data_IF_841922657725
#
_entry.id   IF_841922657725
#
_cell.length_a   1.000
_cell.length_b   1.000
_cell.length_c   1.000
_cell.angle_alpha   90.00
_cell.angle_beta   90.00
_cell.angle_gamma   90.00
#
_symmetry.space_group_name_H-M   'P 1'
#
loop_
_entity.id
_entity.type
_entity.pdbx_description
1 polymer ?
#
# COMPACT_ATOMS: atom_id res chain seq x y z
N UNK A 1 -29.32 -20.26 -9.07
CA UNK A 1 -29.01 -20.66 -8.00
C UNK A 1 -27.46 -21.22 -8.16
N UNK A 2 -26.28 -20.36 -7.98
CA UNK A 2 -24.77 -21.11 -8.87
C UNK A 2 -23.91 -20.82 -7.29
N UNK A 3 -23.10 -22.06 -6.81
CA UNK A 3 -22.37 -21.64 -6.07
C UNK A 3 -21.14 -20.70 -6.10
N UNK A 4 -21.16 -19.99 -4.55
CA UNK A 4 -19.71 -19.45 -4.74
C UNK A 4 -18.58 -20.05 -4.67
N UNK A 5 -17.62 -19.98 -5.36
CA UNK A 5 -16.36 -20.53 -5.73
C UNK A 5 -15.16 -20.07 -4.39
N UNK A 6 -15.14 -20.43 -2.87
CA UNK A 6 -14.64 -20.07 -1.93
C UNK A 6 -13.34 -19.94 -2.60
N UNK A 7 -12.76 -18.17 -2.47
CA UNK A 7 -11.35 -17.57 -2.44
C UNK A 7 -10.79 -17.85 -1.22
N UNK A 8 -10.45 -19.16 -0.66
CA UNK A 8 -9.81 -19.09 0.32
C UNK A 8 -8.54 -19.79 0.03
N UNK A 9 -7.20 -18.96 0.27
CA UNK A 9 -6.08 -19.32 0.28
C UNK A 9 -5.18 -18.31 0.72
N UNK A 10 -4.33 -18.41 1.92
CA UNK A 10 -3.66 -17.42 2.27
C UNK A 10 -2.38 -17.12 1.88
N UNK A 11 -1.76 -15.59 1.26
CA UNK A 11 -0.71 -15.48 0.90
C UNK A 11 0.49 -15.85 1.28
N UNK A 12 0.98 -17.11 1.13
CA UNK A 12 1.99 -17.82 2.15
C UNK A 12 3.49 -16.72 1.66
N UNK A 13 3.93 -15.87 1.26
CA UNK A 13 4.84 -15.11 1.25
C UNK A 13 5.61 -14.31 2.81
N UNK A 14 5.17 -14.36 3.79
CA UNK A 14 5.58 -13.75 4.68
C UNK A 14 5.58 -14.75 6.07
N UNK A 15 6.52 -16.07 6.19
CA UNK A 15 6.95 -16.21 7.28
C UNK A 15 7.87 -15.54 8.63
N UNK A 16 7.16 -15.09 9.16
CA UNK A 16 8.11 -14.70 10.11
C UNK A 16 7.65 -16.25 11.44
N UNK A 17 8.75 -16.41 12.06
CA UNK A 17 8.43 -17.45 12.66
C UNK A 17 7.87 -17.30 14.14
N UNK A 18 6.80 -16.98 14.64
CA UNK A 18 5.75 -16.95 15.89
C UNK A 18 4.74 -16.78 15.01
N UNK A 19 3.88 -18.00 15.76
CA UNK A 19 2.52 -18.22 15.76
C UNK A 19 1.58 -17.21 16.17
N UNK A 20 1.99 -16.18 16.59
CA UNK A 20 0.95 -15.14 17.06
C UNK A 20 1.34 -13.60 16.48
N UNK A 21 1.71 -13.73 15.84
CA UNK A 21 1.60 -12.41 14.87
C UNK A 21 0.63 -11.77 14.31
N UNK A 22 -0.18 -10.91 14.41
CA UNK A 22 -1.61 -10.36 14.06
C UNK A 22 -1.37 -9.72 12.33
N UNK A 23 -1.13 -11.27 11.79
CA UNK A 23 -1.65 -10.82 10.41
C UNK A 23 -2.10 -10.38 9.79
N UNK A 24 -2.07 -8.74 8.63
CA UNK A 24 -2.71 -8.38 8.19
C UNK A 24 -2.17 -8.21 6.31
N UNK A 25 -3.23 -8.72 5.58
CA UNK A 25 -3.50 -8.50 3.87
C UNK A 25 -1.74 -7.30 3.86
N UNK A 26 -0.99 -6.76 2.93
CA UNK A 26 -0.20 -5.80 2.50
C UNK A 26 -0.97 -5.00 2.56
N UNK A 27 -1.83 -5.02 1.18
CA UNK A 27 -2.96 -3.74 1.06
C UNK A 27 -3.51 -3.07 1.93
N UNK A 28 -3.65 -3.62 3.06
CA UNK A 28 -4.39 -2.50 4.30
C UNK A 28 -3.16 -2.21 5.02
N UNK A 29 -1.74 -2.93 5.37
CA UNK A 29 -0.63 -2.40 6.21
C UNK A 29 -0.88 -1.00 6.63
N UNK A 30 -0.86 0.02 5.17
CA UNK A 30 -0.65 1.64 5.74
C UNK A 30 -1.50 1.99 6.33
N UNK A 31 -2.68 1.75 6.25
CA UNK A 31 -3.74 2.62 6.99
C UNK A 31 -3.72 1.82 7.96
N UNK A 32 -3.66 0.60 8.50
CA UNK A 32 -3.73 0.16 9.75
C UNK A 32 -2.74 0.84 10.99
N UNK A 33 -1.27 0.59 10.44
CA UNK A 33 -0.36 1.76 10.57
C UNK A 33 -0.28 3.06 11.50
N UNK A 34 -1.15 3.81 10.53
CA UNK A 34 -1.72 5.05 10.46
C UNK A 34 -3.13 5.04 11.43
N UNK A 35 -3.79 4.07 11.85
CA UNK A 35 -4.87 3.83 12.46
C UNK A 35 -4.27 3.56 13.93
N UNK A 36 -3.72 2.64 13.83
CA UNK A 36 -2.90 2.37 15.33
C UNK A 36 -2.27 4.00 15.68
N UNK A 37 -1.16 4.36 14.85
CA UNK A 37 -1.00 5.50 15.47
C UNK A 37 -1.38 6.80 15.85
N UNK A 38 -3.02 6.91 15.84
CA UNK A 38 -4.22 7.67 16.08
C UNK A 38 -4.54 7.47 17.37
N UNK A 39 -5.30 5.82 17.19
CA UNK A 39 -5.41 5.84 18.93
C UNK A 39 -4.18 5.97 19.62
N UNK A 40 -3.29 5.56 19.35
CA UNK A 40 -1.49 5.73 20.44
C UNK A 40 -2.06 7.56 21.19
N UNK A 41 -1.87 7.84 20.19
CA UNK A 41 -2.05 9.48 20.63
C UNK A 41 -3.55 9.83 21.03
N UNK A 42 -4.67 9.13 21.12
CA UNK A 42 -6.24 9.51 21.89
C UNK A 42 -6.56 9.87 20.72
N UNK A 43 -6.94 10.16 19.49
CA UNK A 43 -7.57 10.98 18.38
C UNK A 43 -8.94 9.81 18.25
N UNK A 44 -9.75 10.82 17.85
CA UNK A 44 -10.63 10.06 17.63
C UNK A 44 -10.77 9.90 15.88
N UNK A 45 -11.61 8.84 15.83
CA UNK A 45 -11.00 7.95 14.23
C UNK A 45 -12.67 7.49 13.47
N UNK A 46 -13.02 8.15 12.47
CA UNK A 46 -13.56 7.01 12.07
C UNK A 46 -13.23 6.42 10.04
N UNK A 47 -13.60 4.93 11.24
CA UNK A 47 -13.11 3.97 9.98
C UNK A 47 -14.14 3.70 8.74
N UNK A 48 -14.10 3.42 7.56
CA UNK A 48 -15.42 2.78 6.16
C UNK A 48 -14.65 2.17 5.79
N UNK A 49 -14.99 1.06 4.82
CA UNK A 49 -14.52 0.37 3.96
C UNK A 49 -13.78 0.79 2.98
N UNK A 50 -12.51 -0.31 2.62
CA UNK A 50 -11.91 -0.07 1.87
C UNK A 50 -10.58 1.15 2.41
N UNK A 51 -10.31 0.81 3.61
CA UNK A 51 -9.52 2.09 4.50
C UNK A 51 -9.18 2.93 4.22
N UNK A 52 -11.04 4.04 4.08
CA UNK A 52 -11.24 5.45 3.93
C UNK A 52 -11.20 5.32 5.80
N UNK A 53 -10.49 6.60 6.02
CA UNK A 53 -10.63 6.69 7.46
C UNK A 53 -10.46 8.45 7.55
N UNK A 54 -11.32 8.94 8.75
CA UNK A 54 -10.94 10.26 9.62
C UNK A 54 -10.47 10.33 10.72
N UNK A 55 -9.46 10.88 10.73
CA UNK A 55 -8.80 11.23 12.35
C UNK A 55 -8.72 12.29 12.82
N UNK A 56 -9.58 12.84 13.56
CA UNK A 56 -9.90 13.79 14.86
C UNK A 56 -9.20 14.23 15.98
N UNK A 57 -8.87 15.16 15.81
CA UNK A 57 -8.64 15.66 17.27
C UNK A 57 -9.82 15.63 18.37
N UNK A 58 -10.10 15.49 19.53
CA UNK A 58 -11.08 15.39 20.42
C UNK A 58 -11.36 16.29 20.90
N UNK A 59 -11.14 17.78 21.40
CA UNK A 59 -11.40 18.47 21.80
C UNK A 59 -11.30 19.82 20.23
N UNK A 60 -11.23 19.47 19.39
CA UNK A 60 -11.50 20.27 18.26
C UNK A 60 -11.96 19.34 16.88
N UNK A 61 -12.76 18.99 16.71
CA UNK A 61 -13.65 18.30 15.46
C UNK A 61 -13.76 19.03 14.09
N UNK A 62 -13.12 19.88 14.81
CA UNK A 62 -13.03 20.91 13.31
C UNK A 62 -11.58 20.85 12.08
N UNK A 63 -10.41 19.88 13.52
CA UNK A 63 -9.41 19.81 12.78
C UNK A 63 -9.35 18.14 12.65
N UNK A 64 -9.28 17.50 11.01
CA UNK A 64 -9.78 16.29 10.46
C UNK A 64 -8.98 15.95 8.95
N UNK A 65 -8.14 15.02 9.49
CA UNK A 65 -7.47 14.54 8.40
C UNK A 65 -7.59 13.10 7.62
N UNK A 66 -8.17 13.36 6.58
CA UNK A 66 -8.52 11.83 5.90
C UNK A 66 -7.72 10.84 5.31
N UNK A 67 -7.49 10.00 5.56
CA UNK A 67 -6.69 8.81 5.03
C UNK A 67 -6.99 8.17 4.00
N UNK A 68 -6.89 7.38 2.88
CA UNK A 68 -7.49 6.10 2.25
C UNK A 68 -5.97 5.33 1.87
N UNK A 69 -6.21 4.14 2.35
CA UNK A 69 -5.08 3.42 2.53
C UNK A 69 -3.75 3.73 3.01
N UNK A 70 -4.13 4.54 4.44
CA UNK A 70 -3.19 5.24 4.65
C UNK A 70 -2.25 6.46 4.19
N UNK A 71 -2.51 6.70 2.85
CA UNK A 71 -2.52 8.30 2.50
C UNK A 71 -3.21 9.18 2.86
N UNK A 72 -2.30 10.42 3.06
CA UNK A 72 -3.08 11.96 4.06
C UNK A 72 -3.71 11.95 2.41
N UNK A 73 -4.51 12.85 3.44
CA UNK A 73 -5.59 13.90 2.36
C UNK A 73 -5.29 14.65 1.37
N UNK A 74 -3.85 15.19 1.88
CA UNK A 74 -2.91 16.41 1.24
C UNK A 74 -2.59 15.61 -0.20
N UNK A 75 -2.50 14.36 -0.14
CA UNK A 75 -1.87 13.72 -1.79
C UNK A 75 -3.32 13.69 -2.55
N UNK A 76 -3.03 15.10 -3.72
CA UNK A 76 -3.99 15.85 -4.66
C UNK A 76 -4.23 14.34 -5.47
N UNK A 77 -5.33 14.15 -5.78
CA UNK A 77 -6.05 13.50 -7.10
C UNK A 77 -5.26 13.18 -8.42
N UNK A 78 -4.94 14.62 -8.68
CA UNK A 78 -3.89 15.05 -9.86
C UNK A 78 -2.44 14.16 -9.45
N UNK A 79 -1.91 14.54 -8.41
CA UNK A 79 -0.46 13.90 -7.98
C UNK A 79 -1.14 12.32 -8.07
N UNK A 80 -1.81 11.71 -7.27
CA UNK A 80 -2.08 10.30 -7.07
C UNK A 80 -2.41 10.04 -8.93
N UNK A 81 -2.86 10.53 -9.23
CA UNK A 81 -3.27 10.36 -11.19
C UNK A 81 -1.61 10.30 -11.81
N UNK A 82 -0.86 11.06 -11.56
CA UNK A 82 0.39 11.40 -12.39
C UNK A 82 1.75 10.07 -11.38
N UNK A 83 1.33 9.78 -10.58
CA UNK A 83 2.35 8.49 -10.14
C UNK A 83 1.70 6.90 -10.48
N UNK A 84 0.47 7.03 -10.71
CA UNK A 84 -0.11 6.00 -11.33
C UNK A 84 0.01 5.22 -12.38
N UNK A 85 0.31 6.34 -13.52
CA UNK A 85 0.36 6.43 -15.24
C UNK A 85 2.01 6.54 -14.73
N UNK A 86 2.34 5.23 -15.20
CA UNK A 86 3.84 5.04 -15.72
C UNK A 86 4.39 5.67 -16.83
N UNK A 87 3.31 5.95 -17.83
CA UNK A 87 3.48 6.61 -19.10
C UNK A 87 4.29 8.71 -18.47
N UNK A 88 3.16 8.87 -17.72
CA UNK A 88 2.95 10.38 -17.23
C UNK A 88 3.99 10.78 -16.13
N UNK A 89 4.29 9.77 -15.33
CA UNK A 89 5.19 9.87 -14.28
C UNK A 89 6.95 9.92 -15.25
N UNK A 90 7.07 8.78 -16.08
CA UNK A 90 8.05 8.76 -16.49
C UNK A 90 9.06 9.64 -17.29
N UNK A 91 7.99 10.36 -18.00
CA UNK A 91 7.93 11.32 -19.14
C UNK A 91 8.27 13.14 -18.13
N UNK A 92 7.81 13.23 -16.48
CA UNK A 92 8.31 14.18 -15.67
C UNK A 92 9.31 14.16 -15.14
N UNK A 93 9.58 12.81 -14.91
CA UNK A 93 11.25 12.52 -14.70
C UNK A 93 11.96 12.45 -15.43
N UNK A 94 11.76 12.28 -16.47
CA UNK A 94 12.92 12.37 -17.90
C UNK A 94 13.11 14.31 -18.17
N UNK A 95 12.07 15.21 -18.17
CA UNK A 95 11.99 16.07 -18.29
C UNK A 95 12.85 17.32 -17.42
N UNK A 96 12.67 16.48 -15.66
CA UNK A 96 13.15 17.02 -15.05
C UNK A 96 14.48 16.97 -15.02
N UNK A 97 15.09 15.98 -15.77
CA UNK A 97 16.30 15.44 -16.03
C UNK A 97 16.99 14.55 -15.17
N UNK A 98 15.80 13.59 -14.15
CA UNK A 98 15.97 12.51 -13.63
C UNK A 98 16.16 11.40 -14.61
N UNK A 99 17.58 10.26 -14.49
CA UNK A 99 17.11 9.24 -15.21
C UNK A 99 16.18 8.29 -14.99
N UNK A 100 15.69 7.29 -15.77
CA UNK A 100 14.88 6.06 -15.43
C UNK A 100 15.06 4.92 -16.60
N UNK A 101 14.80 4.02 -16.26
CA UNK A 101 15.21 2.53 -17.01
C UNK A 101 14.81 2.69 -18.65
N UNK A 102 16.00 2.03 -19.46
CA UNK A 102 15.36 2.56 -21.14
C UNK A 102 13.59 1.71 -21.12
N UNK A 103 12.47 2.18 -21.32
CA UNK A 103 11.35 1.52 -21.53
C UNK A 103 9.96 1.96 -22.44
N UNK A 104 9.20 1.33 -22.78
CA UNK A 104 8.17 1.51 -23.38
C UNK A 104 6.75 0.71 -23.00
N UNK A 105 5.55 1.87 -23.67
CA UNK A 105 4.50 0.72 -23.07
C UNK A 105 3.62 0.54 -24.45
N UNK A 106 3.29 -0.80 -24.37
CA UNK A 106 2.65 -1.54 -25.33
C UNK A 106 1.18 -2.21 -24.69
N UNK A 107 0.07 -2.45 -25.56
CA UNK A 107 -1.18 -2.90 -25.32
C UNK A 107 -0.83 -4.99 -25.38
N UNK A 108 -1.78 -5.54 -24.33
CA UNK A 108 -2.05 -6.62 -24.62
C UNK A 108 -2.76 -7.09 -25.66
N UNK A 109 -3.49 -6.25 -26.39
CA UNK A 109 -4.54 -6.63 -27.44
C UNK A 109 -3.34 -6.95 -28.67
N UNK A 110 -2.82 -5.73 -29.24
CA UNK A 110 -2.46 -5.22 -30.22
C UNK A 110 -1.19 -5.29 -30.46
N UNK A 111 -0.73 -4.92 -29.43
CA UNK A 111 1.09 -4.39 -29.43
C UNK A 111 1.89 -5.43 -28.98
N UNK A 112 1.50 -6.46 -28.74
CA UNK A 112 2.49 -7.65 -27.56
C UNK A 112 3.38 -7.88 -28.36
N UNK A 113 3.43 -8.24 -29.57
CA UNK A 113 4.42 -8.78 -30.45
C UNK A 113 5.48 -7.78 -30.74
N UNK A 114 4.97 -5.93 -30.35
CA UNK A 114 5.78 -5.07 -30.59
C UNK A 114 6.88 -5.14 -29.29
N UNK A 115 6.32 -5.03 -28.48
CA UNK A 115 6.79 -5.34 -26.86
C UNK A 115 7.77 -6.24 -26.74
N UNK A 116 7.58 -7.06 -27.43
CA UNK A 116 8.68 -8.13 -27.51
C UNK A 116 9.42 -7.73 -28.32
N UNK A 117 9.38 -8.06 -29.37
CA UNK A 117 10.54 -7.31 -30.37
C UNK A 117 11.17 -6.19 -29.43
N UNK A 118 10.58 -5.16 -28.91
CA UNK A 118 11.49 -4.15 -28.03
C UNK A 118 12.40 -4.58 -27.27
N UNK A 119 12.19 -5.61 -26.30
CA UNK A 119 12.08 -5.80 -25.33
C UNK A 119 14.28 -7.13 -26.03
N UNK A 120 13.79 -7.54 -26.98
CA UNK A 120 14.65 -8.04 -28.03
C UNK A 120 15.94 -6.89 -28.44
N UNK A 121 15.36 -5.99 -28.74
CA UNK A 121 16.23 -5.09 -29.09
C UNK A 121 16.83 -4.23 -27.89
N UNK A 122 16.19 -4.08 -26.83
CA UNK A 122 16.91 -3.47 -25.44
C UNK A 122 17.70 -4.14 -24.54
N UNK A 123 17.64 -5.75 -25.07
CA UNK A 123 18.02 -7.00 -24.37
C UNK A 123 17.56 -7.04 -23.25
N UNK A 124 17.75 -9.00 -22.99
CA UNK A 124 17.66 -9.05 -21.49
C UNK A 124 18.37 -9.10 -20.51
N UNK A 125 18.32 -9.24 -19.42
CA UNK A 125 16.75 -8.67 -18.61
C UNK A 125 15.69 -7.80 -18.93
N UNK A 126 14.43 -7.88 -18.42
CA UNK A 126 13.33 -7.00 -18.48
C UNK A 126 12.49 -6.83 -17.61
N UNK A 127 12.08 -5.43 -17.14
CA UNK A 127 10.77 -5.72 -16.15
C UNK A 127 9.49 -5.42 -17.20
N UNK A 128 8.28 -5.95 -16.62
CA UNK A 128 7.53 -5.84 -17.14
C UNK A 128 6.37 -5.64 -16.19
N UNK A 129 5.34 -4.74 -16.15
CA UNK A 129 4.44 -4.04 -14.90
C UNK A 129 3.25 -3.09 -16.49
N UNK A 130 2.13 -3.29 -14.93
CA UNK A 130 0.86 -2.72 -15.55
C UNK A 130 1.85 -1.20 -15.90
N UNK A 131 0.56 -0.57 -16.76
CA UNK A 131 0.94 0.65 -17.40
C UNK A 131 0.34 1.74 -16.43
N UNK A 132 -0.90 1.65 -16.12
CA UNK A 132 -1.42 2.07 -15.14
C UNK A 132 -2.39 1.47 -14.25
N UNK A 133 -2.10 1.91 -12.82
CA UNK A 133 -2.93 1.20 -11.48
C UNK A 133 -1.64 1.58 -10.45
N UNK A 134 -2.56 1.06 -9.14
CA UNK A 134 -1.27 0.89 -7.91
C UNK A 134 0.25 0.50 -8.41
N UNK A 135 0.96 1.39 -7.48
CA UNK A 135 2.29 0.88 -7.98
C UNK A 135 3.31 -0.31 -6.92
N UNK A 136 4.09 -0.49 -8.19
CA UNK A 136 4.71 -2.31 -7.15
C UNK A 136 3.91 -3.16 -7.50
N UNK A 137 2.75 -3.15 -7.45
CA UNK A 137 2.32 -4.56 -7.70
C UNK A 137 1.76 -5.32 -8.82
N UNK A 138 2.41 -6.56 -9.67
CA UNK A 138 2.03 -7.13 -10.60
C UNK A 138 3.68 -6.54 -11.13
N UNK A 139 4.45 -6.44 -10.60
CA UNK A 139 6.06 -6.18 -11.26
C UNK A 139 6.51 -7.55 -11.39
N UNK A 140 6.92 -7.87 -12.63
CA UNK A 140 7.25 -8.92 -13.10
C UNK A 140 8.89 -8.66 -13.56
N UNK A 141 9.56 -8.91 -12.76
CA UNK A 141 11.12 -8.66 -12.67
C UNK A 141 11.68 -10.34 -13.64
N UNK A 142 13.29 -10.04 -13.91
CA UNK A 142 13.99 -11.41 -14.34
C UNK A 142 13.46 -12.58 -15.41
N UNK A 143 12.76 -11.64 -16.26
CA UNK A 143 12.26 -12.47 -17.68
C UNK A 143 13.79 -11.69 -18.68
N UNK A 144 14.45 -13.17 -18.63
CA UNK A 144 15.93 -13.46 -18.89
C UNK A 144 15.30 -13.72 -20.77
N UNK A 145 14.14 -14.36 -21.19
CA UNK A 145 13.78 -15.44 -22.80
C UNK A 145 12.35 -14.24 -22.73
N UNK A 146 12.25 -14.73 -24.27
CA UNK A 146 11.35 -14.90 -24.93
C UNK A 146 9.72 -15.87 -24.22
N UNK A 147 10.27 -16.75 -23.76
CA UNK A 147 9.05 -17.19 -23.20
C UNK A 147 8.50 -17.40 -21.60
N UNK A 148 9.98 -16.38 -21.15
CA UNK A 148 8.99 -15.76 -19.78
C UNK A 148 8.16 -14.51 -20.39
N UNK A 149 8.84 -13.67 -21.30
CA UNK A 149 8.01 -12.69 -21.87
C UNK A 149 6.36 -12.97 -21.62
N UNK A 150 6.36 -13.79 -22.80
CA UNK A 150 5.19 -14.31 -23.07
C UNK A 150 4.35 -14.70 -22.19
N UNK A 151 4.88 -15.49 -20.52
CA UNK A 151 4.33 -15.68 -20.02
C UNK A 151 3.55 -14.48 -19.23
N UNK A 152 4.43 -13.58 -18.81
CA UNK A 152 4.36 -12.32 -18.19
C UNK A 152 3.51 -11.71 -18.95
N UNK A 153 3.21 -11.00 -20.29
CA UNK A 153 1.99 -10.79 -20.95
C UNK A 153 0.68 -11.99 -20.58
N UNK A 154 0.79 -12.89 -21.07
CA UNK A 154 -0.79 -13.82 -20.28
C UNK A 154 -1.24 -13.48 -18.91
N UNK A 155 -0.11 -13.75 -18.04
CA UNK A 155 -0.32 -13.14 -16.97
C UNK A 155 -1.60 -11.65 -16.76
N UNK A 156 -1.23 -10.63 -17.35
CA UNK A 156 -1.66 -9.22 -17.29
C UNK A 156 -2.72 -9.42 -18.65
N UNK A 157 -2.94 -10.68 -19.25
CA UNK A 157 -4.41 -10.72 -20.10
C UNK A 157 -5.58 -11.20 -19.36
N UNK A 158 -5.09 -11.96 -17.98
CA UNK A 158 -5.85 -12.52 -16.91
C UNK A 158 -6.92 -11.42 -16.34
N UNK A 159 -8.26 -11.38 -16.27
CA UNK A 159 -8.71 -10.37 -15.61
C UNK A 159 -8.47 -10.07 -13.94
N UNK A 160 -7.90 -8.84 -13.71
CA UNK A 160 -7.49 -8.46 -12.28
C UNK A 160 -8.09 -9.01 -10.95
N UNK A 161 -9.74 -9.48 -11.21
CA UNK A 161 -10.13 -9.91 -10.15
C UNK A 161 -9.73 -11.40 -9.96
N UNK A 162 -9.05 -12.15 -10.80
CA UNK A 162 -8.59 -13.51 -11.34
C UNK A 162 -6.87 -13.98 -10.96
N UNK A 163 -6.55 -12.50 -10.79
CA UNK A 163 -5.23 -12.71 -9.90
C UNK A 163 -4.49 -12.82 -9.28
N UNK A 164 -3.75 -13.46 -8.95
CA UNK A 164 -3.10 -13.76 -7.57
C UNK A 164 -2.59 -12.40 -6.50
N UNK A 165 -2.28 -11.57 -7.34
CA UNK A 165 -1.43 -10.96 -6.69
C UNK A 165 -1.57 -9.16 -7.02
N UNK A 166 -2.94 -9.13 -7.18
CA UNK A 166 -4.20 -7.98 -7.48
C UNK A 166 -4.26 -7.56 -6.39
N UNK A 167 -3.56 -6.37 -5.79
CA UNK A 167 -4.58 -5.68 -5.14
C UNK A 167 -5.20 -4.52 -5.40
N UNK A 168 -5.77 -3.48 -4.84
CA UNK A 168 -6.14 -2.38 -5.53
C UNK A 168 -6.81 -1.30 -4.12
N UNK A 169 -6.40 0.13 -4.76
CA UNK A 169 -6.95 0.89 -3.46
C UNK A 169 -8.14 1.85 -4.01
N UNK A 170 -8.56 2.33 -2.73
CA UNK A 170 -9.88 2.76 -2.84
C UNK A 170 -10.11 3.71 -4.34
N UNK A 171 -8.85 4.49 -4.65
CA UNK A 171 -9.02 5.79 -5.83
C UNK A 171 -8.10 5.69 -6.76
N UNK A 172 -7.31 4.07 -6.80
CA UNK A 172 -6.63 3.22 -7.58
C UNK A 172 -7.42 3.53 -8.97
N UNK A 173 -6.73 4.57 -9.37
CA UNK A 173 -7.21 4.98 -11.06
C UNK A 173 -7.47 3.19 -12.19
N UNK A 174 -8.61 3.02 -12.20
CA UNK A 174 -9.36 1.98 -12.98
C UNK A 174 -9.47 2.93 -14.34
N UNK A 175 -8.98 1.87 -15.26
CA UNK A 175 -9.36 1.95 -16.84
C UNK A 175 -10.77 1.04 -16.68
N UNK A 176 -11.88 2.14 -16.23
CA UNK A 176 -13.25 1.61 -16.40
C UNK A 176 -13.67 1.12 -17.44
N UNK A 177 -13.15 -0.01 -17.97
CA UNK A 177 -12.65 -0.37 -19.84
C UNK A 177 -13.27 -1.63 -19.31
N UNK A 178 -14.74 -2.46 -20.39
CA UNK A 178 -15.24 -3.32 -20.15
C UNK A 178 -14.46 -4.60 -20.49
N UNK A 179 -14.07 -5.70 -20.04
CA UNK A 179 -13.62 -7.24 -19.70
C UNK A 179 -13.98 -7.38 -21.66
N UNK A 180 -12.32 -7.72 -21.93
CA UNK A 180 -12.34 -8.67 -23.43
C UNK A 180 -13.43 -9.63 -23.15
N UNK A 181 -13.80 -10.44 -24.06
CA UNK A 181 -13.60 -12.56 -24.48
C UNK A 181 -12.74 -12.67 -25.18
N UNK A 182 -12.41 -13.73 -24.99
CA UNK A 182 -11.84 -14.81 -25.89
C UNK A 182 -12.10 -16.46 -26.08
N UNK A 183 -12.78 -17.09 -26.66
CA UNK A 183 -13.34 -18.20 -26.53
C UNK A 183 -13.92 -18.48 -25.65
N UNK A 184 -15.33 -17.41 -25.23
CA UNK A 184 -15.87 -17.37 -23.90
C UNK A 184 -15.40 -17.21 -22.56
N UNK A 185 -14.27 -16.65 -22.43
CA UNK A 185 -13.33 -16.62 -21.40
C UNK A 185 -13.46 -15.41 -20.78
N UNK A 186 -13.29 -14.34 -19.88
CA UNK A 186 -13.12 -13.65 -20.11
C UNK A 186 -11.71 -12.50 -19.90
N UNK A 187 -11.25 -11.79 -20.47
CA UNK A 187 -9.75 -11.45 -20.20
C UNK A 187 -9.59 -9.70 -20.21
N UNK A 188 -8.56 -9.10 -19.65
CA UNK A 188 -8.21 -7.80 -19.57
C UNK A 188 -8.49 -7.62 -20.92
N UNK A 189 -9.16 -5.64 -20.64
CA UNK A 189 -9.85 -5.34 -22.21
C UNK A 189 -8.04 -5.19 -23.21
N UNK A 190 -8.76 -5.64 -24.45
CA UNK A 190 -7.52 -5.62 -25.58
C UNK A 190 -6.48 -3.91 -25.28
N UNK A 191 -7.48 -2.84 -24.93
CA UNK A 191 -6.24 -1.66 -24.95
C UNK A 191 -5.72 -1.90 -23.23
N UNK A 192 -5.74 -2.68 -22.31
CA UNK A 192 -5.30 -2.96 -21.27
C UNK A 192 -3.20 -2.73 -21.47
N UNK A 193 -2.71 -1.63 -21.17
CA UNK A 193 -1.26 -1.71 -21.12
C UNK A 193 -0.49 -2.04 -20.14
N UNK A 194 0.78 -2.15 -20.45
CA UNK A 194 2.07 -2.84 -19.87
C UNK A 194 3.41 -1.73 -20.27
N UNK A 195 4.31 -1.76 -19.31
CA UNK A 195 5.13 -1.31 -19.67
C UNK A 195 6.26 -2.24 -19.97
N UNK A 196 6.71 -2.20 -20.67
CA UNK A 196 8.54 -2.82 -20.81
C UNK A 196 9.68 -1.98 -20.66
N UNK A 197 10.62 -2.50 -20.15
CA UNK A 197 11.56 -1.48 -19.47
C UNK A 197 12.79 -2.44 -19.15
N UNK A 198 13.99 -1.83 -19.94
CA UNK A 198 15.55 -2.70 -18.93
C UNK A 198 15.54 -2.58 -17.81
N UNK A 199 15.47 -3.98 -17.25
CA UNK A 199 15.84 -4.29 -15.73
C UNK A 199 17.78 -3.48 -15.50
N UNK A 200 17.78 -2.83 -15.04
CA UNK A 200 18.73 -2.45 -14.08
C UNK A 200 19.58 -3.15 -13.09
N UNK A 201 20.66 -2.71 -13.33
CA UNK A 201 21.44 -3.16 -12.70
C UNK A 201 22.46 -3.20 -11.15
N UNK A 202 22.64 -3.38 -10.00
CA UNK A 202 23.05 -2.03 -8.85
C UNK A 202 22.58 -2.16 -7.64
N UNK A 203 22.62 -1.94 -6.63
CA UNK A 203 22.23 -1.42 -5.32
C UNK A 203 20.86 -0.54 -5.74
N UNK A 204 19.52 -1.96 -5.21
CA UNK A 204 18.51 -1.40 -5.33
C UNK A 204 17.62 -0.40 -4.18
N UNK A 205 17.19 0.64 -3.88
CA UNK A 205 17.23 1.32 -2.57
C UNK A 205 15.66 1.70 -2.45
N UNK A 206 14.93 1.42 -1.70
CA UNK A 206 13.53 2.28 -1.48
C UNK A 206 13.90 3.25 -0.49
N UNK A 207 13.29 5.10 -1.13
CA UNK A 207 13.29 6.07 -0.48
C UNK A 207 12.21 5.97 0.37
N UNK A 208 11.64 6.46 1.48
CA UNK A 208 10.36 7.12 1.78
C UNK A 208 10.40 8.77 2.11
N UNK A 209 10.11 9.41 1.70
CA UNK A 209 9.79 11.04 1.61
C UNK A 209 8.65 11.18 1.99
N UNK A 210 8.89 11.87 2.86
CA UNK A 210 7.15 12.86 3.73
C UNK A 210 7.94 14.23 3.59
N UNK A 211 6.57 15.26 3.31
CA UNK A 211 6.92 16.71 3.39
C UNK A 211 8.52 16.86 2.34
N UNK A 212 8.65 16.33 1.69
CA UNK A 212 10.34 16.47 0.80
C UNK A 212 11.32 15.80 1.86
N UNK A 213 11.19 15.33 2.43
CA UNK A 213 12.18 15.21 3.44
C UNK A 213 12.64 13.77 4.06
N UNK A 214 13.23 13.00 3.54
CA UNK A 214 13.60 11.39 3.15
C UNK A 214 13.67 11.40 4.39
N UNK A 215 12.79 10.39 5.22
CA UNK A 215 12.53 9.79 6.20
C UNK A 215 13.35 8.04 6.57
N UNK A 216 13.15 7.48 5.37
CA UNK A 216 13.98 6.43 5.42
C UNK A 216 14.28 6.20 4.12
N UNK A 217 15.43 5.28 3.87
CA UNK A 217 16.51 4.26 3.33
C UNK A 217 16.51 3.08 3.51
N UNK A 218 16.26 2.12 2.39
CA UNK A 218 16.22 0.74 2.73
C UNK A 218 16.60 0.17 0.95
N UNK A 219 17.63 -0.99 1.80
CA UNK A 219 18.38 -1.77 0.45
C UNK A 219 17.46 -2.83 0.65
N UNK A 220 17.25 -3.01 -0.79
CA UNK A 220 16.22 -4.59 -1.15
C UNK A 220 16.63 -5.19 -2.33
N UNK A 221 17.67 -5.95 -1.87
CA UNK A 221 18.74 -6.34 -3.59
C UNK A 221 17.69 -6.93 -4.42
N UNK A 222 15.82 -7.79 -4.13
CA UNK A 222 15.06 -8.25 -5.05
C UNK A 222 13.92 -7.27 -5.44
N UNK A 223 14.15 -6.20 -4.73
CA UNK A 223 12.98 -5.34 -5.19
C UNK A 223 11.86 -5.39 -3.87
N UNK A 224 11.35 -4.12 -3.55
CA UNK A 224 10.22 -4.36 -2.31
C UNK A 224 9.28 -5.56 -2.26
N UNK A 225 8.79 -5.63 -3.56
CA UNK A 225 7.82 -6.89 -3.75
C UNK A 225 8.24 -8.45 -3.31
N UNK A 226 9.49 -8.79 -3.73
CA UNK A 226 10.17 -9.92 -4.00
C UNK A 226 11.02 -10.43 -2.59
N UNK A 227 12.01 -8.96 -2.48
CA UNK A 227 12.75 -9.36 -1.28
C UNK A 227 12.56 -10.38 -0.30
N UNK A 228 13.23 -10.99 0.06
CA UNK A 228 13.11 -11.96 1.22
C UNK A 228 13.48 -10.91 2.76
N UNK A 229 12.93 -10.99 3.58
CA UNK A 229 13.14 -10.84 5.05
C UNK A 229 14.75 -10.37 5.72
N UNK A 230 15.10 -11.23 5.30
CA UNK A 230 16.81 -11.52 5.66
C UNK A 230 17.47 -10.65 4.73
N UNK A 231 17.13 -9.96 3.51
CA UNK A 231 18.08 -9.32 2.71
C UNK A 231 17.22 -7.26 2.82
N UNK A 232 16.67 -7.06 3.28
CA UNK A 232 15.98 -5.87 3.36
C UNK A 232 17.02 -5.04 4.88
N UNK A 233 17.74 -4.08 4.52
CA UNK A 233 18.29 -3.49 5.50
C UNK A 233 18.04 -1.87 5.67
N UNK A 234 17.93 -1.62 6.63
CA UNK A 234 17.90 -0.51 6.74
C UNK A 234 19.00 0.96 6.86
N UNK A 235 19.37 1.58 5.42
CA UNK A 235 20.68 2.20 4.67
C UNK A 235 20.74 3.41 4.98
N UNK A 236 19.60 4.28 6.05
CA UNK A 236 19.22 5.72 6.59
C UNK A 236 20.54 6.27 6.52
N UNK A 237 20.94 5.65 7.66
CA UNK A 237 22.38 6.71 8.02
C UNK A 237 23.46 5.73 7.38
N UNK A 238 23.62 5.47 6.37
CA UNK A 238 24.69 4.66 5.77
C UNK A 238 24.86 5.09 4.44
N UNK A 239 23.76 5.28 3.69
CA UNK A 239 23.55 5.80 2.27
C UNK A 239 24.51 7.31 1.78
N UNK A 240 24.93 7.30 0.78
CA UNK A 240 25.63 8.18 0.53
C UNK A 240 24.77 9.79 -0.05
N UNK A 241 25.11 11.23 0.97
CA UNK A 241 24.22 12.41 1.27
C UNK A 241 23.52 12.60 -0.52
N UNK A 242 24.18 12.62 -1.68
CA UNK A 242 23.85 12.95 -2.81
C UNK A 242 23.01 11.48 -3.60
N UNK A 243 22.71 10.93 -2.68
CA UNK A 243 21.28 9.88 -2.78
C UNK A 243 20.28 10.71 -2.46
N UNK A 244 20.36 11.19 -1.16
CA UNK A 244 19.45 11.80 -0.21
C UNK A 244 19.28 13.22 -1.08
N UNK A 245 19.87 13.89 -1.60
CA UNK A 245 19.83 15.03 -2.35
C UNK A 245 18.99 14.42 -3.68
N UNK A 246 19.31 13.54 -4.44
CA UNK A 246 18.65 13.44 -5.30
C UNK A 246 17.03 12.58 -5.22
N UNK A 247 16.88 12.10 -4.23
CA UNK A 247 15.25 11.52 -3.93
C UNK A 247 14.53 12.58 -3.72
N UNK A 248 15.27 13.67 -2.54
CA UNK A 248 14.47 14.97 -2.21
C UNK A 248 13.95 15.53 -3.50
N UNK A 249 14.71 15.85 -4.90
CA UNK A 249 14.36 16.51 -5.53
C UNK A 249 13.51 15.37 -6.64
N UNK A 250 13.67 14.67 -6.39
CA UNK A 250 12.65 13.60 -7.42
C UNK A 250 11.89 13.72 -6.97
N UNK A 251 11.05 13.55 -5.64
CA UNK A 251 9.72 13.59 -4.72
C UNK A 251 9.27 14.84 -5.14
N UNK A 252 9.85 15.78 -5.68
CA UNK A 252 8.99 16.87 -5.83
C UNK A 252 8.48 17.09 -7.32
N UNK A 253 8.77 15.94 -8.26
CA UNK A 253 8.72 16.13 -9.75
C UNK A 253 7.07 16.06 -9.65
N UNK A 254 6.54 15.42 -9.33
CA UNK A 254 4.92 14.94 -8.94
C UNK A 254 4.11 15.78 -8.03
N UNK A 255 3.64 16.78 -8.30
CA UNK A 255 3.24 17.90 -7.18
C UNK A 255 2.03 17.07 -6.82
N UNK A 256 1.74 17.69 -5.42
CA UNK A 256 0.50 17.51 -4.93
C UNK A 256 0.66 16.31 -3.87
N UNK A 257 1.70 15.77 -3.81
CA UNK A 257 2.18 14.31 -3.04
C UNK A 257 3.17 15.08 -2.13
N UNK A 258 2.35 14.45 -1.18
CA UNK A 258 3.14 14.73 0.66
C UNK A 258 3.95 13.22 1.33
N UNK A 259 3.57 12.14 0.78
CA UNK A 259 4.07 11.25 1.28
C UNK A 259 4.97 10.54 -0.24
N UNK A 260 5.97 10.03 -0.35
CA UNK A 260 6.48 9.41 -1.87
C UNK A 260 7.28 8.43 -1.35
N UNK A 261 7.17 7.19 -2.14
CA UNK A 261 7.72 6.20 -2.12
C UNK A 261 8.68 6.18 -3.53
N UNK A 262 10.00 6.31 -3.18
CA UNK A 262 10.96 6.27 -4.79
C UNK A 262 11.74 5.26 -4.72
N UNK A 263 11.85 4.25 -5.75
CA UNK A 263 13.17 3.16 -5.74
C UNK A 263 14.17 3.57 -6.56
N UNK A 264 15.11 3.50 -6.18
CA UNK A 264 16.48 3.46 -7.31
C UNK A 264 17.19 2.47 -7.22
N UNK A 265 17.83 2.88 -8.79
CA UNK A 265 19.09 1.63 -8.73
C UNK A 265 20.43 2.32 -8.87
N UNK A 266 21.30 2.09 -8.07
CA UNK A 266 22.55 2.71 -8.51
C UNK A 266 23.91 1.85 -8.67
N UNK A 267 24.93 2.14 -8.88
CA UNK A 267 25.84 1.29 -8.83
C UNK A 267 26.43 0.92 -7.97
N UNK A 268 26.25 1.61 -6.47
CA UNK A 268 26.59 0.93 -5.45
C UNK A 268 26.61 2.64 -4.25
N UNK A 269 25.81 2.39 -3.67
CA UNK A 269 24.94 3.50 -2.74
C UNK A 269 25.35 4.10 -1.32
N UNK A 270 26.86 3.50 -1.35
CA UNK A 270 27.73 4.44 -0.51
C UNK A 270 28.84 5.43 -0.78
N UNK A 271 28.46 5.42 -2.29
CA UNK A 271 29.42 6.64 -2.78
C UNK A 271 28.47 7.63 -3.52
N UNK A 272 29.10 8.46 -4.10
CA UNK A 272 28.71 9.93 -4.63
C UNK A 272 28.11 9.38 -5.91
N UNK A 273 26.95 9.32 -6.48
CA UNK A 273 26.26 9.03 -7.33
C UNK A 273 25.68 10.29 -8.60
N UNK A 274 25.95 10.63 -9.71
CA UNK A 274 24.83 11.14 -10.33
C UNK A 274 23.66 10.91 -10.65
N UNK A 275 22.70 11.87 -11.44
CA UNK A 275 21.40 11.70 -11.57
C UNK A 275 21.44 10.83 -12.64
N UNK A 276 22.39 10.80 -13.54
CA UNK A 276 22.70 9.99 -15.16
C UNK A 276 22.29 8.46 -14.13
N UNK A 277 23.22 8.14 -13.41
CA UNK A 277 23.95 6.73 -12.80
C UNK A 277 22.63 6.57 -11.92
N UNK A 278 21.86 7.26 -11.53
CA UNK A 278 20.96 6.83 -10.43
C UNK A 278 19.74 7.17 -10.94
N UNK A 279 18.88 5.28 -11.60
CA UNK A 279 17.99 5.34 -12.05
C UNK A 279 16.57 4.75 -11.22
N UNK A 280 15.94 5.94 -11.61
CA UNK A 280 14.89 5.73 -10.91
C UNK A 280 13.61 4.78 -11.44
N UNK A 281 13.39 3.87 -10.90
CA UNK A 281 12.50 2.16 -11.47
C UNK A 281 11.14 2.48 -10.73
N UNK A 282 10.85 3.24 -9.55
CA UNK A 282 9.44 3.17 -9.22
C UNK A 282 9.28 4.76 -8.28
N UNK A 283 8.15 5.07 -8.88
CA UNK A 283 7.69 6.02 -7.81
C UNK A 283 6.30 6.46 -7.66
N UNK A 284 6.08 6.37 -6.24
CA UNK A 284 4.55 6.11 -5.48
C UNK A 284 4.46 6.81 -4.63
N UNK A 285 2.83 7.16 -4.75
CA UNK A 285 2.19 7.86 -3.54
C UNK A 285 1.97 6.98 -2.01
N UNK A 286 1.77 5.49 -2.53
CA UNK A 286 1.73 4.93 -1.39
C UNK A 286 3.17 4.58 -0.37
N UNK A 287 2.98 4.95 0.34
CA UNK A 287 4.27 4.35 1.41
C UNK A 287 4.48 2.67 1.75
N UNK A 288 3.33 1.87 1.18
CA UNK A 288 4.27 0.21 1.74
C UNK A 288 4.67 -0.09 2.48
N UNK A 289 4.38 0.48 4.05
CA UNK A 289 4.78 0.32 5.49
C UNK A 289 4.92 -1.34 5.47
N UNK A 290 4.99 -2.17 4.46
CA UNK A 290 4.74 -3.55 4.64
C UNK A 290 6.36 -3.84 4.25
N UNK A 291 7.14 -3.29 3.67
CA UNK A 291 8.59 -3.41 3.32
C UNK A 291 9.42 -2.95 4.43
N UNK A 292 9.04 -1.67 5.45
CA UNK A 292 9.28 -1.51 6.52
C UNK A 292 9.45 -2.46 7.32
N UNK A 293 8.05 -2.91 7.51
CA UNK A 293 7.77 -4.42 8.49
C UNK A 293 8.64 -5.30 8.18
N UNK A 294 9.33 -5.83 6.93
CA UNK A 294 10.16 -6.69 7.06
C UNK A 294 11.66 -6.67 7.88
N UNK A 295 11.75 -5.28 7.89
CA UNK A 295 13.23 -4.85 9.04
C UNK A 295 12.46 -4.95 10.40
N UNK A 296 11.83 -4.38 10.76
CA UNK A 296 11.14 -4.16 12.35
C UNK A 296 9.74 -3.82 11.84
N UNK A 297 8.76 -4.41 13.28
CA UNK A 297 7.82 -3.43 13.74
C UNK A 297 7.74 -2.11 13.70
N UNK A 298 8.36 -1.41 14.88
CA UNK A 298 9.11 -0.51 15.22
C UNK A 298 9.27 0.47 14.40
N UNK A 299 10.43 0.04 12.94
CA UNK A 299 10.12 1.18 11.90
C UNK A 299 9.09 1.32 11.16
N UNK A 300 7.79 0.40 10.58
CA UNK A 300 7.06 0.07 10.23
C UNK A 300 6.42 1.65 10.85
N UNK A 301 5.29 1.44 12.57
CA UNK A 301 5.27 2.43 13.19
C UNK A 301 5.74 3.56 13.64
N UNK A 302 7.07 3.79 12.93
CA UNK A 302 7.43 5.09 13.47
C UNK A 302 7.13 5.80 12.20
N UNK A 303 7.21 5.41 10.46
CA UNK A 303 6.86 6.12 9.59
C UNK A 303 5.43 6.29 9.41
N UNK A 304 4.54 5.40 10.01
CA UNK A 304 3.16 5.83 10.08
C UNK A 304 2.88 6.88 10.96
N UNK A 305 3.53 7.32 11.80
CA UNK A 305 3.61 8.13 13.13
C UNK A 305 3.99 9.46 12.49
N UNK A 306 4.74 9.33 11.10
CA UNK A 306 5.52 10.29 10.50
C UNK A 306 4.41 10.84 9.61
N UNK A 307 4.10 10.12 9.03
CA UNK A 307 2.70 10.24 8.11
C UNK A 307 1.30 10.89 8.56
N UNK A 308 1.09 10.27 9.78
CA UNK A 308 -0.15 10.90 10.74
C UNK A 308 0.42 12.60 10.93
N UNK A 309 1.80 12.42 11.62
CA UNK A 309 2.20 14.02 11.85
C UNK A 309 2.22 15.22 10.86
N UNK A 310 2.83 14.47 9.87
CA UNK A 310 2.41 15.34 8.52
C UNK A 310 1.37 15.50 8.12
N UNK A 311 -0.15 14.68 8.47
CA UNK A 311 -1.14 14.86 7.75
C UNK A 311 -1.99 15.70 9.06
N UNK A 312 -1.68 15.99 10.40
CA UNK A 312 -2.12 16.36 11.55
C UNK A 312 -0.57 17.13 12.33
N UNK A 313 -0.07 17.78 11.69
CA UNK A 313 0.89 18.62 12.71
C UNK A 313 0.75 19.04 14.22
N UNK A 314 -0.40 19.06 14.50
CA UNK A 314 -0.73 19.24 15.64
C UNK A 314 -0.67 18.34 16.73
N UNK A 315 -0.74 16.90 16.15
CA UNK A 315 -0.36 15.70 17.02
C UNK A 315 0.95 15.65 17.77
N UNK A 316 1.98 16.31 16.98
CA UNK A 316 3.49 16.22 17.10
C UNK A 316 3.61 16.81 18.45
N UNK A 317 4.21 15.30 19.18
CA UNK A 317 4.60 15.36 20.91
C UNK A 317 3.51 15.27 21.61
N UNK A 318 2.51 14.65 20.66
CA UNK A 318 1.36 13.93 21.91
C UNK A 318 2.09 12.54 22.02
N UNK A 319 1.93 12.45 23.67
CA UNK A 319 2.18 11.61 24.50
C UNK A 319 1.68 10.14 24.15
N UNK A 320 2.49 9.21 23.60
CA UNK A 320 1.93 8.08 23.42
C UNK A 320 1.21 6.85 24.04
N UNK A 321 0.30 6.44 23.98
CA UNK A 321 -0.09 5.39 25.05
C UNK A 321 -0.25 3.86 25.04
N UNK A 322 0.01 3.68 25.99
CA UNK A 322 0.02 2.03 25.66
C UNK A 322 -1.23 1.28 25.78
N UNK A 323 -1.93 2.09 26.51
CA UNK A 323 -3.09 1.18 26.69
C UNK A 323 -4.41 2.74 26.17
N UNK A 324 -5.15 2.26 25.42
CA UNK A 324 -6.01 3.54 25.18
C UNK A 324 -7.69 3.02 25.36
N UNK A 325 -8.58 3.60 25.74
CA UNK A 325 -10.31 3.37 26.47
C UNK A 325 -10.49 4.02 24.97
N UNK A 326 -12.01 3.74 24.59
CA UNK A 326 -12.62 4.22 23.31
C UNK A 326 -13.84 4.11 23.73
N UNK A 327 -14.85 5.13 23.69
CA UNK A 327 -16.05 4.69 23.26
C UNK A 327 -16.30 4.08 22.02
N UNK A 328 -16.99 3.01 21.13
CA UNK A 328 -16.83 3.01 19.91
C UNK A 328 -18.41 2.88 19.36
N UNK A 329 -18.73 3.00 18.44
CA UNK A 329 -19.67 2.63 17.70
C UNK A 329 -19.74 1.62 16.10
N UNK A 330 -20.24 0.81 15.83
CA UNK A 330 -19.95 -0.20 14.85
C UNK A 330 -21.40 -0.13 14.68
N UNK A 331 -21.58 0.32 13.08
CA UNK A 331 -22.82 0.96 12.52
C UNK A 331 -22.68 -0.15 11.01
N UNK A 332 -24.08 -0.74 10.06
CA UNK A 332 -24.59 -1.79 9.48
C UNK A 332 -23.61 -3.00 9.23
N UNK A 333 -23.70 -3.57 10.20
CA UNK A 333 -23.78 -5.06 10.57
C UNK A 333 -24.85 -5.52 10.15
N UNK A 334 -25.01 -6.63 9.16
CA UNK A 334 -25.53 -7.68 8.84
C UNK A 334 -26.57 -8.45 9.67
N UNK A 335 -25.76 -9.33 10.86
CA UNK A 335 -26.44 -9.70 12.02
C UNK A 335 -25.68 -9.14 13.26
N UNK A 336 -25.95 -8.28 13.67
CA UNK A 336 -25.27 -7.52 15.26
C UNK A 336 -24.98 -8.26 16.18
N UNK A 337 -26.58 -8.91 16.59
CA UNK A 337 -25.96 -10.34 18.09
C UNK A 337 -25.24 -11.04 17.17
N UNK A 338 -25.00 -12.06 16.10
CA UNK A 338 -23.84 -13.22 15.90
C UNK A 338 -22.57 -11.95 15.82
N UNK A 339 -22.07 -10.84 15.32
CA UNK A 339 -21.37 -9.78 15.50
C UNK A 339 -20.83 -9.73 16.88
N UNK A 340 -21.67 -8.98 18.02
CA UNK A 340 -21.33 -9.40 18.99
C UNK A 340 -20.21 -10.54 19.81
N UNK A 341 -20.90 -11.81 19.40
CA UNK A 341 -19.92 -13.19 19.96
C UNK A 341 -19.52 -12.83 19.15
N UNK A 342 -19.33 -12.93 18.02
CA UNK A 342 -17.93 -13.29 17.17
C UNK A 342 -16.70 -11.83 17.86
N UNK A 343 -16.70 -10.70 18.22
CA UNK A 343 -16.72 -9.62 18.68
C UNK A 343 -15.64 -10.10 20.28
N UNK A 344 -16.47 -10.63 20.90
CA UNK A 344 -16.32 -11.05 22.70
C UNK A 344 -15.43 -12.27 22.56
N UNK A 345 -15.42 -12.98 21.56
CA UNK A 345 -14.45 -13.76 21.56
C UNK A 345 -13.05 -13.64 20.70
N UNK A 346 -12.79 -12.72 19.86
CA UNK A 346 -11.91 -12.17 19.44
C UNK A 346 -10.95 -10.98 20.54
N UNK A 347 -12.26 -10.26 21.25
CA UNK A 347 -11.36 -9.64 22.10
C UNK A 347 -11.00 -10.34 23.48
N UNK A 348 -11.59 -11.51 24.12
CA UNK A 348 -10.88 -12.51 24.93
C UNK A 348 -9.45 -13.27 24.44
N UNK A 349 -9.59 -13.24 23.60
CA UNK A 349 -8.39 -14.11 22.48
C UNK A 349 -7.21 -13.12 22.23
N UNK A 350 -7.50 -11.88 22.33
CA UNK A 350 -6.68 -10.74 22.35
C UNK A 350 -6.03 -9.69 23.33
N UNK A 351 -6.77 -10.22 24.68
CA UNK A 351 -6.95 -9.96 25.77
C UNK A 351 -6.99 -8.05 25.35
N UNK A 352 -8.27 -7.66 24.88
CA UNK A 352 -9.05 -6.50 25.24
C UNK A 352 -10.26 -6.68 25.75
N UNK A 353 -10.51 -5.36 26.86
CA UNK A 353 -12.20 -5.25 27.66
C UNK A 353 -12.84 -4.56 26.74
N UNK A 354 -13.70 -5.41 26.16
CA UNK A 354 -14.72 -4.70 25.44
C UNK A 354 -16.46 -5.10 25.60
N UNK A 355 -17.31 -4.14 26.11
CA UNK A 355 -18.02 -4.28 26.70
C UNK A 355 -19.48 -3.60 25.68
N UNK A 356 -19.54 -4.40 25.04
CA UNK A 356 -20.39 -4.21 23.57
C UNK A 356 -22.00 -4.66 23.90
N UNK A 357 -22.76 -3.75 23.24
CA UNK A 357 -24.05 -4.16 22.97
C UNK A 357 -25.02 -3.96 22.04
N UNK A 358 -26.10 -4.26 21.26
CA UNK A 358 -26.95 -3.94 20.34
C UNK A 358 -27.66 -2.71 20.87
N UNK A 359 -27.74 -1.71 20.00
CA UNK A 359 -28.23 -0.31 20.60
C UNK A 359 -29.24 0.06 19.22
N UNK A 360 -29.38 -0.14 18.16
CA UNK A 360 -30.55 -0.43 16.93
C UNK A 360 -30.03 -1.87 15.77
N UNK A 361 -31.31 -2.72 15.97
CA UNK A 361 -31.40 -3.95 15.25
C UNK A 361 -31.77 -3.41 13.92
N UNK A 362 -32.37 -2.49 13.70
CA UNK A 362 -32.86 -2.29 12.47
C UNK A 362 -31.25 -1.40 11.19
N UNK A 363 -30.69 -0.70 12.13
CA UNK A 363 -29.49 -0.36 11.55
C UNK A 363 -28.45 -0.99 11.34
N UNK A 364 -28.42 -1.93 12.56
CA UNK A 364 -26.94 -3.08 12.45
C UNK A 364 -26.15 -2.66 13.27
N UNK A 365 -26.59 -1.47 14.33
CA UNK A 365 -25.84 -0.57 15.25
C UNK A 365 -25.61 -1.22 16.81
N UNK A 366 -23.96 -1.52 16.84
CA UNK A 366 -23.28 -1.99 18.28
C UNK A 366 -22.79 -0.63 18.91
N UNK A 367 -22.72 -0.41 19.97
CA UNK A 367 -22.26 0.45 20.79
C UNK A 367 -21.14 -0.17 22.25
N UNK A 368 -20.73 0.55 22.70
CA UNK A 368 -20.23 0.25 23.99
C UNK A 368 -18.13 0.91 24.38
N UNK A 369 -17.99 0.56 25.20
CA UNK A 369 -16.53 0.74 25.64
C UNK A 369 -15.94 -0.15 24.91
N UNK A 370 -14.46 0.00 24.77
CA UNK A 370 -13.48 -0.83 24.48
C UNK A 370 -12.02 0.16 25.05
N UNK A 371 -11.29 -1.01 25.76
CA UNK A 371 -10.13 -0.40 26.25
C UNK A 371 -8.89 -1.63 26.24
N UNK A 372 -7.74 -1.48 25.37
CA UNK A 372 -6.87 -2.48 25.69
C UNK A 372 -5.36 -1.81 24.67
N UNK A 373 -4.56 -2.74 23.88
CA UNK A 373 -3.54 -2.05 23.28
C UNK A 373 -4.26 -1.73 21.57
N UNK A 374 -4.09 -0.67 21.69
CA UNK A 374 -4.23 0.13 20.52
C UNK A 374 -3.56 -0.80 19.02
N UNK A 375 -2.93 -1.62 18.90
CA UNK A 375 -2.30 -1.86 17.67
C UNK A 375 -3.28 -3.46 17.60
N UNK A 376 -3.86 -3.78 18.86
CA UNK A 376 -4.84 -4.82 18.57
C UNK A 376 -6.00 -4.37 18.17
N UNK A 377 -6.82 -3.41 18.57
CA UNK A 377 -7.72 -3.36 18.73
C UNK A 377 -7.75 -2.55 17.01
N UNK A 378 -7.16 -1.41 16.83
CA UNK A 378 -6.67 -0.93 14.77
C UNK A 378 -6.86 -2.60 13.95
N UNK A 379 -6.27 -3.65 14.72
CA UNK A 379 -5.94 -4.72 13.51
C UNK A 379 -7.50 -5.56 13.74
N UNK A 380 -8.81 -5.32 14.56
CA UNK A 380 -9.97 -6.19 14.71
C UNK A 380 -10.56 -4.61 13.93
N UNK A 381 -11.03 -3.97 14.51
CA UNK A 381 -11.68 -2.85 13.30
C UNK A 381 -11.32 -2.90 11.52
N UNK A 382 -9.89 -2.94 11.65
CA UNK A 382 -9.68 -3.27 9.84
C UNK A 382 -10.03 -4.56 9.31
N UNK A 383 -9.53 -5.67 10.03
CA UNK A 383 -10.17 -6.83 9.25
C UNK A 383 -11.65 -6.98 9.41
N UNK A 384 -12.45 -6.12 10.45
CA UNK A 384 -14.05 -6.06 10.39
C UNK A 384 -14.43 -5.68 8.98
N UNK A 385 -13.76 -4.04 9.03
CA UNK A 385 -14.24 -3.51 7.39
C UNK A 385 -13.32 -3.65 6.21
N UNK A 386 -12.39 -4.83 6.60
CA UNK A 386 -11.71 -5.17 5.04
C UNK A 386 -12.56 -6.69 4.38
N UNK A 387 -12.35 -7.51 5.17
CA UNK A 387 -12.78 -9.17 4.48
C UNK A 387 -13.51 -9.55 5.62
N UNK A 388 -14.25 -8.69 6.82
CA UNK A 388 -14.58 -9.30 8.00
C UNK A 388 -14.13 -10.18 9.03
N UNK A 389 -14.61 -10.82 9.73
CA UNK A 389 -13.96 -11.20 10.93
C UNK A 389 -14.95 -12.74 10.85
N UNK A 390 -14.74 -14.13 10.68
CA UNK A 390 -15.50 -15.31 11.01
C UNK A 390 -17.22 -15.03 10.06
N UNK A 391 -17.20 -14.54 9.17
CA UNK A 391 -17.85 -13.88 7.92
C UNK A 391 -19.17 -12.95 8.61
N UNK A 392 -18.40 -12.40 9.31
CA UNK A 392 -18.98 -11.14 10.14
C UNK A 392 -18.46 -9.27 9.18
N UNK A 393 -19.45 -8.70 8.87
CA UNK A 393 -18.75 -7.67 8.53
C UNK A 393 -19.31 -6.75 8.73
N UNK A 394 -18.92 -4.99 9.26
CA UNK A 394 -19.13 -3.75 9.01
C UNK A 394 -19.27 -2.83 8.19
N UNK A 395 -20.06 -1.50 8.03
CA UNK A 395 -19.44 -0.54 7.34
C UNK A 395 -18.70 0.85 7.56
N UNK A 396 -18.90 0.60 9.01
CA UNK A 396 -18.54 2.04 9.93
C UNK A 396 -18.24 0.96 11.58
N UNK A 397 -16.82 1.95 11.78
CA UNK A 397 -16.43 2.05 12.82
C UNK A 397 -16.09 3.77 13.46
N UNK A 398 -16.93 3.45 14.07
CA UNK A 398 -15.99 5.26 14.81
C UNK A 398 -15.57 4.88 16.27
N UNK A 399 -14.17 5.50 16.63
CA UNK A 399 -13.81 5.42 18.00
C UNK A 399 -13.79 6.63 18.65
N UNK A 400 -14.28 6.99 19.91
CA UNK A 400 -13.73 8.57 20.21
C UNK A 400 -12.87 8.06 21.31
N UNK A 401 -12.28 8.49 21.89
CA UNK A 401 -11.07 8.51 22.93
C UNK A 401 -11.44 8.86 23.92
N UNK A 402 -11.61 8.55 25.87
CA UNK A 402 -12.06 9.27 26.75
C UNK A 402 -11.06 9.38 27.27
#
# INVERSE_FOLDING_TARGET
MQSETTFDQPDHGDQAANPATFRLAKGIRDGYEVHRAALERGLNIRLLPRQVMQVMIPEDSDTVAGFAHGIPQQTSLAGATYAQDLRMRRAMLLKAGFSVPRGATFSVGRSRVLGRKFAERIGFPVVIKPAVGDNTIEVQTDITNKLQFKQAVEYLFTPPNNRKDFTRSAYALTELREPGKVNGKLVAPPGYRFLVEKQERGDYLRFLVIDGVVCNVLFCPDGPWKTRRVLVDDVTDTVHPSLIELATDAAKVVPGLNVVALDMVVPDYGVATSAEDAKIVEFSERPWLSVQLKTSPQLASRMADLILEAALPETAGYQLRELVDTEVLIGGAVDPVALLDVLADQFSELGIDGRLYESDHTLGQIRGQVKGDPKKIAWVYERLLDKGIKKQRAMLVEQKSL
#
